data_IF_134654296145
#
_entry.id   IF_134654296145
#
_cell.length_a   1.000
_cell.length_b   1.000
_cell.length_c   1.000
_cell.angle_alpha   90.00
_cell.angle_beta   90.00
_cell.angle_gamma   90.00
#
_symmetry.space_group_name_H-M   'P 1'
#
loop_
_entity.id
_entity.type
_entity.pdbx_description
1 polymer ?
#
# COMPACT_ATOMS: atom_id res chain seq x y z
N UNK A 1 -2.58 -25.07 -23.62
CA UNK A 1 -3.56 -24.62 -23.28
C UNK A 1 -4.14 -23.97 -23.93
N UNK A 2 -5.38 -23.46 -24.00
CA UNK A 2 -6.13 -22.24 -24.30
C UNK A 2 -6.59 -21.41 -23.40
N UNK A 3 -6.52 -19.63 -23.72
CA UNK A 3 -6.65 -18.78 -22.58
C UNK A 3 -7.32 -17.99 -23.16
N UNK A 4 -8.89 -17.89 -22.58
CA UNK A 4 -9.59 -17.01 -23.26
C UNK A 4 -9.27 -15.06 -22.57
N UNK A 5 -8.98 -14.22 -23.43
CA UNK A 5 -9.02 -13.04 -23.08
C UNK A 5 -10.86 -12.60 -22.80
N UNK A 6 -10.81 -11.86 -21.88
CA UNK A 6 -12.44 -11.62 -21.45
C UNK A 6 -12.33 -10.20 -21.67
N UNK A 7 -13.35 -9.77 -21.53
CA UNK A 7 -13.74 -8.31 -21.70
C UNK A 7 -14.69 -8.18 -20.45
N UNK A 8 -13.99 -7.16 -19.86
CA UNK A 8 -14.44 -7.28 -18.65
C UNK A 8 -15.70 -6.18 -18.47
N UNK A 9 -16.35 -5.53 -19.18
CA UNK A 9 -17.19 -4.97 -19.41
C UNK A 9 -18.83 -5.85 -20.37
N UNK A 10 -18.36 -6.66 -21.12
CA UNK A 10 -19.40 -7.11 -21.85
C UNK A 10 -19.41 -8.63 -22.01
N UNK A 11 -18.09 -9.18 -20.34
CA UNK A 11 -17.83 -10.54 -20.00
C UNK A 11 -17.94 -11.62 -21.30
N UNK A 12 -17.73 -11.10 -22.27
CA UNK A 12 -17.28 -12.11 -23.78
C UNK A 12 -15.81 -12.13 -23.90
N UNK A 13 -15.71 -13.32 -24.71
CA UNK A 13 -14.45 -13.71 -24.93
C UNK A 13 -13.99 -12.94 -26.45
N UNK A 14 -12.90 -12.25 -25.89
CA UNK A 14 -12.46 -11.18 -27.31
C UNK A 14 -11.35 -11.71 -28.04
N UNK A 15 -10.88 -12.87 -27.57
CA UNK A 15 -9.76 -13.33 -28.33
C UNK A 15 -9.17 -14.72 -27.67
N UNK A 16 -8.63 -16.03 -27.98
CA UNK A 16 -8.24 -17.03 -27.84
C UNK A 16 -6.85 -16.89 -28.19
N UNK A 17 -5.85 -17.34 -27.24
CA UNK A 17 -4.44 -17.26 -27.23
C UNK A 17 -4.72 -18.72 -26.46
N UNK A 18 -2.51 -18.85 -27.05
CA UNK A 18 -2.58 -20.20 -26.13
C UNK A 18 -1.68 -19.59 -25.08
N UNK A 19 -2.01 -20.47 -23.64
CA UNK A 19 -1.48 -19.82 -22.29
C UNK A 19 0.36 -19.76 -22.32
N UNK A 20 0.52 -20.85 -22.62
CA UNK A 20 2.14 -21.15 -22.70
C UNK A 20 3.13 -20.42 -23.39
N UNK A 21 2.41 -19.34 -24.82
CA UNK A 21 3.19 -18.86 -24.94
C UNK A 21 2.97 -17.29 -24.86
N UNK A 22 1.91 -17.21 -24.30
CA UNK A 22 1.57 -15.41 -23.17
C UNK A 22 2.14 -15.84 -22.11
N UNK A 23 2.57 -16.87 -21.57
CA UNK A 23 3.28 -17.20 -20.71
C UNK A 23 5.01 -17.06 -20.94
N UNK A 24 5.70 -17.80 -21.63
CA UNK A 24 7.00 -17.07 -21.97
C UNK A 24 7.28 -15.96 -23.20
N UNK A 25 6.05 -15.28 -23.47
CA UNK A 25 6.65 -14.13 -23.57
C UNK A 25 6.40 -12.88 -22.46
N UNK A 26 5.85 -13.08 -21.46
CA UNK A 26 5.87 -12.23 -19.94
C UNK A 26 7.51 -12.91 -19.71
N UNK A 27 7.66 -13.93 -19.37
CA UNK A 27 9.64 -14.17 -18.57
C UNK A 27 10.11 -13.47 -19.57
N UNK A 28 9.71 -13.75 -20.58
CA UNK A 28 11.13 -13.58 -21.72
C UNK A 28 11.37 -12.08 -21.78
N UNK A 29 10.04 -11.10 -21.46
CA UNK A 29 10.11 -9.47 -21.86
C UNK A 29 10.90 -9.16 -20.32
N UNK A 30 10.62 -10.01 -18.98
CA UNK A 30 10.94 -9.94 -17.61
C UNK A 30 12.27 -10.14 -17.95
N UNK A 31 12.91 -11.07 -18.53
CA UNK A 31 13.98 -11.46 -18.49
C UNK A 31 15.01 -10.37 -19.12
N UNK A 32 14.31 -9.91 -20.15
CA UNK A 32 15.28 -8.71 -20.96
C UNK A 32 15.23 -7.14 -20.47
N UNK A 33 14.38 -6.97 -19.91
CA UNK A 33 13.65 -5.38 -19.45
C UNK A 33 14.01 -5.47 -17.61
N UNK A 34 13.43 -6.20 -17.42
CA UNK A 34 13.05 -5.89 -15.55
C UNK A 34 11.60 -6.46 -15.60
N UNK A 35 10.52 -5.76 -16.81
CA UNK A 35 9.56 -5.78 -16.91
C UNK A 35 8.28 -6.65 -17.29
N UNK A 36 7.02 -7.10 -17.20
CA UNK A 36 6.43 -6.63 -16.28
C UNK A 36 7.12 -6.98 -14.42
N UNK A 37 6.62 -6.10 -13.80
CA UNK A 37 6.92 -7.26 -12.14
C UNK A 37 6.08 -7.87 -11.96
N UNK A 38 6.09 -8.48 -10.65
CA UNK A 38 5.33 -9.65 -10.61
C UNK A 38 5.32 -9.99 -9.74
N UNK A 39 4.04 -10.21 -8.78
CA UNK A 39 3.88 -10.69 -7.75
C UNK A 39 3.09 -11.58 -7.22
N UNK A 40 3.07 -12.83 -6.47
CA UNK A 40 2.60 -13.51 -5.60
C UNK A 40 1.47 -13.39 -5.22
N UNK A 41 0.55 -13.21 -5.21
CA UNK A 41 -0.21 -12.60 -4.37
C UNK A 41 -0.84 -13.71 -3.03
N UNK A 42 -0.94 -14.95 -3.33
CA UNK A 42 -1.54 -16.19 -2.54
C UNK A 42 0.14 -15.67 -1.01
N UNK A 43 1.52 -16.08 -1.68
CA UNK A 43 2.65 -15.80 -0.83
C UNK A 43 2.41 -14.33 0.19
N UNK A 44 2.05 -13.83 -0.40
CA UNK A 44 1.18 -12.27 0.06
C UNK A 44 0.36 -12.06 1.31
N UNK A 45 -0.93 -13.23 0.58
CA UNK A 45 -2.23 -13.65 1.78
C UNK A 45 -1.58 -14.58 3.15
N UNK A 46 -0.52 -15.38 2.56
CA UNK A 46 0.14 -16.66 3.62
C UNK A 46 0.51 -15.90 4.16
N UNK A 47 1.50 -14.56 4.12
CA UNK A 47 2.42 -13.82 5.13
C UNK A 47 1.64 -12.60 5.84
N UNK A 48 0.08 -12.28 5.66
CA UNK A 48 -0.79 -11.86 6.86
C UNK A 48 -0.26 -12.00 7.70
N UNK A 49 0.02 -11.08 8.92
CA UNK A 49 -0.65 -11.45 10.38
C UNK A 49 -1.77 -12.29 10.53
N UNK A 50 -1.60 -12.48 12.04
CA UNK A 50 -2.50 -13.19 12.25
C UNK A 50 -3.94 -12.29 13.00
N UNK A 51 -3.67 -11.16 12.97
CA UNK A 51 -4.93 -10.23 13.27
C UNK A 51 -5.37 -10.20 11.88
N UNK A 52 -5.17 -9.97 10.61
CA UNK A 52 -5.42 -9.53 9.44
C UNK A 52 -5.94 -10.45 9.21
N UNK A 53 -5.52 -11.65 8.76
CA UNK A 53 -6.27 -13.06 8.55
C UNK A 53 -7.80 -13.30 9.35
N UNK A 54 -7.62 -13.38 11.11
CA UNK A 54 -8.48 -13.42 11.88
C UNK A 54 -9.75 -12.20 11.72
N UNK A 55 -9.80 -10.97 10.64
CA UNK A 55 -10.44 -10.03 9.94
C UNK A 55 -10.91 -10.61 8.69
N UNK A 56 -10.33 -11.58 8.13
CA UNK A 56 -10.45 -11.85 7.00
C UNK A 56 -10.36 -10.79 5.83
N UNK A 57 -9.14 -10.39 6.32
CA UNK A 57 -8.52 -9.35 4.86
C UNK A 57 -7.61 -9.58 4.05
N UNK A 58 -7.72 -8.97 3.17
CA UNK A 58 -6.98 -9.78 1.75
C UNK A 58 -6.12 -8.97 1.03
N UNK A 59 -4.83 -9.22 0.66
CA UNK A 59 -4.11 -8.19 -0.51
C UNK A 59 -4.36 -8.77 -1.51
N UNK A 60 -4.66 -7.77 -2.72
CA UNK A 60 -5.59 -8.06 -4.15
C UNK A 60 -4.42 -7.66 -5.30
N UNK A 61 -3.90 -6.76 -4.45
CA UNK A 61 -2.73 -5.69 -5.24
C UNK A 61 -1.78 -5.44 -4.38
N UNK A 62 -1.01 -4.94 -5.61
CA UNK A 62 0.25 -3.95 -4.94
C UNK A 62 0.22 -2.62 -5.65
N UNK A 63 1.20 -1.48 -4.90
CA UNK A 63 1.51 -0.30 -6.08
C UNK A 63 2.50 -0.37 -6.90
N UNK A 64 2.81 0.33 -7.82
CA UNK A 64 3.54 -0.01 -8.78
C UNK A 64 4.49 -0.49 -9.14
N UNK A 65 5.62 -0.15 -7.93
CA UNK A 65 6.84 -1.01 -7.56
C UNK A 65 6.80 -2.10 -7.01
N UNK A 66 5.50 -2.47 -6.74
CA UNK A 66 5.45 -4.21 -5.54
C UNK A 66 5.80 -4.41 -4.85
N UNK A 67 6.07 -3.18 -3.85
CA UNK A 67 6.75 -3.05 -2.62
C UNK A 67 5.50 -3.01 -0.79
N UNK A 68 4.26 -2.52 -2.03
CA UNK A 68 3.10 -2.25 -0.71
C UNK A 68 2.26 -3.00 -1.07
N UNK A 69 2.31 -3.88 0.43
CA UNK A 69 1.39 -5.15 0.20
C UNK A 69 0.75 -4.63 1.77
N UNK A 70 -0.76 -4.33 1.44
CA UNK A 70 -1.44 -4.28 1.79
C UNK A 70 -3.23 -4.24 1.48
N UNK A 71 -4.26 -4.73 2.41
CA UNK A 71 -5.39 -5.22 2.34
C UNK A 71 -5.74 -3.68 1.74
N UNK A 72 -6.91 -4.77 0.64
CA UNK A 72 -7.71 -3.45 -0.11
C UNK A 72 -9.12 -4.38 -0.09
N UNK A 73 -10.51 -3.44 -0.59
CA UNK A 73 -11.33 -4.38 -0.22
C UNK A 73 -12.80 -3.47 -1.07
N UNK A 74 -13.75 -3.54 -0.69
CA UNK A 74 -15.03 -2.92 -1.29
C UNK A 74 -15.05 -1.30 -0.56
N UNK A 75 -14.80 -1.24 0.70
CA UNK A 75 -14.43 -0.62 2.09
C UNK A 75 -13.10 0.27 1.99
N UNK A 76 -12.14 -0.09 1.44
CA UNK A 76 -10.28 0.04 1.74
C UNK A 76 -9.72 0.27 0.94
N UNK A 77 -9.36 1.47 0.62
CA UNK A 77 -8.42 1.70 -0.62
C UNK A 77 -6.68 1.81 0.35
N UNK A 78 -5.85 1.26 0.13
CA UNK A 78 -4.80 0.97 0.89
C UNK A 78 -3.97 2.20 0.71
N UNK A 79 -3.36 2.68 1.72
CA UNK A 79 -2.49 3.62 1.76
C UNK A 79 -1.36 3.53 2.70
N UNK A 80 -0.22 3.93 2.10
CA UNK A 80 1.28 3.81 3.06
C UNK A 80 1.92 5.28 2.72
N UNK A 81 2.23 6.07 4.36
CA UNK A 81 3.15 7.02 3.92
C UNK A 81 4.41 6.48 3.97
N UNK A 82 5.49 6.80 3.35
CA UNK A 82 6.77 6.61 3.15
C UNK A 82 7.33 7.31 3.30
N UNK A 83 9.06 6.96 3.87
CA UNK A 83 10.16 7.54 3.73
C UNK A 83 11.44 6.56 3.70
N UNK A 84 12.97 7.02 4.03
CA UNK A 84 14.42 6.57 3.50
C UNK A 84 15.27 7.23 3.91
N UNK A 85 16.01 6.77 4.66
CA UNK A 85 17.34 6.94 5.31
C UNK A 85 18.31 6.93 4.33
N UNK A 86 19.04 7.63 4.48
CA UNK A 86 20.35 7.57 3.72
C UNK A 86 21.64 6.96 4.52
N UNK A 87 21.68 5.81 4.56
CA UNK A 87 23.17 5.00 5.16
C UNK A 87 24.33 5.52 4.55
N UNK A 88 24.47 6.38 4.16
CA UNK A 88 25.59 6.80 3.41
C UNK A 88 26.31 7.58 4.41
N UNK A 89 25.23 8.55 5.04
CA UNK A 89 25.72 9.18 6.42
C UNK A 89 25.13 8.50 7.67
N UNK A 90 25.17 7.23 8.33
CA UNK A 90 24.87 6.69 8.84
C UNK A 90 25.55 7.19 10.18
N UNK A 91 26.79 7.27 10.25
CA UNK A 91 27.90 7.73 10.91
C UNK A 91 27.79 9.27 11.75
N UNK A 92 26.84 10.14 11.06
CA UNK A 92 26.46 11.14 11.05
C UNK A 92 25.16 11.42 11.99
N UNK A 93 24.35 10.56 11.86
CA UNK A 93 22.96 10.39 12.17
C UNK A 93 22.39 8.70 13.49
N UNK A 94 23.33 8.24 13.61
CA UNK A 94 23.37 7.06 14.42
C UNK A 94 23.51 7.45 15.75
N UNK A 95 24.19 8.69 15.94
CA UNK A 95 24.58 8.99 17.00
C UNK A 95 23.56 10.10 17.71
N UNK A 96 22.52 10.37 16.88
CA UNK A 96 20.89 10.64 17.51
C UNK A 96 20.08 9.42 17.75
N UNK A 97 20.20 9.65 19.22
CA UNK A 97 19.31 8.54 20.00
C UNK A 97 17.72 8.14 19.18
N UNK A 98 17.41 9.50 19.05
CA UNK A 98 15.98 10.03 18.57
C UNK A 98 15.62 9.82 17.67
N UNK A 99 16.58 9.58 16.60
CA UNK A 99 16.27 10.12 15.00
C UNK A 99 15.32 9.06 13.70
N UNK A 100 15.54 7.82 14.70
CA UNK A 100 14.74 6.90 14.09
C UNK A 100 13.07 7.17 14.57
N UNK A 101 13.09 7.15 16.08
CA UNK A 101 11.64 7.56 16.67
C UNK A 101 11.28 8.77 16.10
N UNK A 102 12.21 10.09 15.51
CA UNK A 102 11.29 11.25 15.61
C UNK A 102 10.92 11.12 13.68
N UNK A 103 11.71 10.43 13.13
CA UNK A 103 11.10 9.67 11.75
C UNK A 103 10.07 9.17 11.65
N UNK A 104 9.69 7.94 12.60
CA UNK A 104 8.51 7.69 12.61
C UNK A 104 7.17 8.23 12.85
N UNK A 105 7.44 9.21 13.74
CA UNK A 105 6.50 10.10 14.21
C UNK A 105 6.27 10.89 13.73
N UNK A 106 7.34 11.34 12.40
CA UNK A 106 6.93 12.62 11.51
C UNK A 106 6.09 11.42 10.60
N UNK A 107 6.13 9.99 10.11
CA UNK A 107 5.48 9.51 9.52
C UNK A 107 3.82 9.30 10.20
N UNK A 108 3.69 8.98 11.18
CA UNK A 108 2.40 8.64 11.64
C UNK A 108 1.58 10.27 11.58
N UNK A 109 2.59 11.63 11.61
CA UNK A 109 1.91 12.53 11.71
C UNK A 109 1.20 12.94 10.51
N UNK A 110 2.23 12.28 9.31
CA UNK A 110 1.46 12.26 8.22
C UNK A 110 0.29 11.75 8.21
N UNK A 111 0.15 10.48 8.12
CA UNK A 111 -0.80 9.71 8.50
C UNK A 111 -1.65 10.38 8.97
N UNK A 112 -1.46 11.24 9.90
CA UNK A 112 -2.77 11.82 10.75
C UNK A 112 -3.37 12.70 9.86
N UNK A 113 -2.94 14.17 9.89
CA UNK A 113 -3.11 14.88 8.70
C UNK A 113 -3.04 14.83 7.64
N UNK A 114 -3.16 13.60 6.62
CA UNK A 114 -3.69 13.01 5.79
C UNK A 114 -5.52 12.31 5.82
N UNK A 115 -5.34 11.94 6.97
CA UNK A 115 -6.66 11.48 7.55
C UNK A 115 -8.03 12.58 8.12
N UNK A 116 -7.21 13.43 8.35
CA UNK A 116 -7.79 14.95 9.17
C UNK A 116 -8.23 15.03 8.04
N UNK A 117 -7.60 15.66 6.58
CA UNK A 117 -8.22 16.70 5.08
C UNK A 117 -8.64 15.88 3.82
N UNK A 118 -8.47 13.98 3.82
CA UNK A 118 -9.19 12.98 3.28
C UNK A 118 -10.68 12.84 3.51
N UNK A 119 -11.24 13.30 4.32
CA UNK A 119 -12.59 13.56 5.02
C UNK A 119 -13.53 14.62 4.13
N UNK A 120 -14.71 14.00 3.60
CA UNK A 120 -15.57 14.93 2.41
C UNK A 120 -15.99 16.17 3.79
N UNK A 121 -15.46 16.73 3.77
CA UNK A 121 -15.78 18.30 4.78
C UNK A 121 -17.01 18.97 4.12
N UNK A 122 -17.46 18.47 3.05
CA UNK A 122 -18.61 19.18 2.56
C UNK A 122 -20.00 19.19 3.23
N UNK A 123 -19.99 18.16 3.57
CA UNK A 123 -21.43 17.42 4.42
C UNK A 123 -21.04 17.57 6.12
N UNK A 124 -20.01 18.12 6.69
CA UNK A 124 -19.57 18.14 7.76
C UNK A 124 -19.42 19.57 8.74
N UNK A 125 -19.52 20.81 8.22
CA UNK A 125 -19.69 21.77 9.19
C UNK A 125 -18.61 22.29 9.83
N UNK A 126 -17.26 22.30 9.50
CA UNK A 126 -16.32 22.69 9.96
C UNK A 126 -14.66 21.95 10.89
N UNK A 127 -13.61 22.33 10.81
CA UNK A 127 -12.64 21.26 10.59
C UNK A 127 -12.34 20.37 12.00
N UNK A 128 -12.71 21.00 13.45
CA UNK A 128 -12.76 20.96 14.70
C UNK A 128 -13.97 19.75 15.18
N UNK A 129 -14.73 20.24 14.87
CA UNK A 129 -16.04 19.22 15.08
C UNK A 129 -16.15 17.70 14.18
N UNK A 130 -15.59 17.93 13.10
CA UNK A 130 -15.47 16.87 12.50
C UNK A 130 -14.40 16.06 12.63
N UNK A 131 -13.15 15.85 13.22
CA UNK A 131 -12.66 14.88 13.18
C UNK A 131 -12.95 13.61 14.40
N UNK A 132 -13.66 14.18 15.60
CA UNK A 132 -14.40 13.58 16.56
C UNK A 132 -15.30 12.57 16.06
N UNK A 133 -16.15 13.18 14.84
CA UNK A 133 -17.44 12.61 14.72
C UNK A 133 -16.91 11.80 13.69
N UNK A 134 -15.87 12.43 12.58
CA UNK A 134 -15.26 10.91 12.04
C UNK A 134 -14.62 9.70 12.72
N UNK A 135 -13.85 10.11 13.27
CA UNK A 135 -13.89 8.85 14.47
C UNK A 135 -14.61 8.30 14.96
N UNK A 136 -15.99 8.36 15.08
CA UNK A 136 -17.00 7.78 15.68
C UNK A 136 -17.77 6.90 14.82
N UNK A 137 -17.82 7.89 13.02
CA UNK A 137 -18.51 7.07 12.57
C UNK A 137 -17.38 5.96 11.60
N UNK A 138 -15.95 6.19 11.77
CA UNK A 138 -15.31 5.08 11.81
C UNK A 138 -15.48 3.93 12.19
N UNK A 139 -15.53 3.97 13.84
CA UNK A 139 -15.52 2.71 15.00
C UNK A 139 -17.16 2.68 14.53
N UNK A 140 -18.39 3.30 14.43
CA UNK A 140 -19.49 2.60 14.02
C UNK A 140 -19.76 1.97 12.83
N UNK A 141 -19.20 1.98 11.54
CA UNK A 141 -18.98 1.40 10.43
C UNK A 141 -20.27 2.54 9.26
N UNK A 142 -20.67 3.88 10.02
CA UNK A 142 -21.27 5.03 9.39
C UNK A 142 -20.37 5.36 7.96
N UNK A 143 -21.46 5.75 7.12
CA UNK A 143 -21.19 6.18 5.80
C UNK A 143 -20.71 7.94 6.03
N UNK A 144 -19.84 8.20 4.86
CA UNK A 144 -19.24 9.39 4.95
C UNK A 144 -17.59 9.64 5.27
N UNK A 145 -17.15 8.91 4.93
CA UNK A 145 -15.51 8.72 5.02
C UNK A 145 -14.81 8.21 3.57
N UNK A 146 -13.88 8.64 3.05
CA UNK A 146 -13.07 8.28 1.94
C UNK A 146 -12.58 6.78 2.21
N UNK A 147 -13.07 6.09 0.74
CA UNK A 147 -11.86 4.58 1.43
C UNK A 147 -10.89 4.73 1.73
N UNK A 148 -10.17 5.31 1.27
CA UNK A 148 -8.57 5.95 1.67
C UNK A 148 -8.48 6.31 2.91
N UNK A 149 -9.05 7.23 3.58
CA UNK A 149 -8.90 7.66 5.10
C UNK A 149 -9.36 6.59 6.11
N UNK A 150 -10.50 6.03 5.64
CA UNK A 150 -10.37 4.29 6.47
C UNK A 150 -9.40 3.57 6.13
N UNK A 151 -8.84 3.31 5.24
CA UNK A 151 -7.73 2.24 5.43
C UNK A 151 -6.79 2.67 6.22
N UNK A 152 -6.47 4.08 6.20
CA UNK A 152 -5.07 4.76 6.84
C UNK A 152 -5.38 4.98 7.92
N UNK A 153 -7.07 5.39 8.79
CA UNK A 153 -7.25 4.92 10.23
C UNK A 153 -7.03 3.62 10.66
N UNK A 154 -7.62 2.80 9.74
CA UNK A 154 -6.92 1.36 10.51
C UNK A 154 -5.94 1.04 10.33
N UNK A 155 -5.09 1.10 9.73
CA UNK A 155 -3.97 0.37 9.35
C UNK A 155 -2.62 0.73 9.75
N UNK A 156 -2.80 2.35 9.60
CA UNK A 156 -1.56 3.37 10.21
C UNK A 156 -0.17 3.41 9.45
N UNK A 157 -0.27 2.57 8.48
CA UNK A 157 0.69 1.67 7.51
C UNK A 157 1.78 2.52 7.02
N UNK A 158 3.10 2.65 7.53
CA UNK A 158 4.10 3.24 7.34
C UNK A 158 5.18 2.30 6.36
N UNK A 159 6.25 2.97 5.78
CA UNK A 159 7.38 2.71 5.18
C UNK A 159 8.54 3.40 5.82
N UNK A 160 9.24 2.75 6.17
CA UNK A 160 10.38 3.13 6.34
C UNK A 160 11.70 2.42 5.96
N UNK A 161 12.29 2.64 4.35
CA UNK A 161 13.42 2.02 3.88
C UNK A 161 14.48 2.75 4.19
N UNK A 162 15.74 2.13 3.54
CA UNK A 162 16.92 2.32 3.44
C UNK A 162 17.36 2.77 1.89
N UNK A 163 18.50 3.87 1.71
CA UNK A 163 18.95 3.88 0.73
C UNK A 163 20.57 4.10 1.08
N UNK A 164 21.31 4.14 0.37
CA UNK A 164 22.87 4.03 0.06
C UNK A 164 23.76 2.80 0.77
N UNK A 165 23.22 1.98 0.92
CA UNK A 165 23.38 0.73 1.78
C UNK A 165 24.81 0.12 0.93
N UNK A 166 24.82 0.32 -0.17
CA UNK A 166 26.24 0.16 -1.15
C UNK A 166 27.00 1.09 -0.99
N UNK A 167 27.13 2.22 -0.94
CA UNK A 167 27.71 3.62 -0.54
C UNK A 167 28.42 3.17 0.72
N UNK A 168 27.72 3.20 1.59
CA UNK A 168 27.91 2.94 3.22
C UNK A 168 28.92 1.82 3.07
N UNK A 169 29.04 0.15 2.74
CA UNK A 169 29.97 -0.64 2.74
C UNK A 169 31.43 -0.57 2.04
N UNK A 170 30.95 0.63 0.82
CA UNK A 170 32.46 0.85 0.34
C UNK A 170 33.06 2.21 1.26
N UNK A 171 32.64 2.68 2.09
CA UNK A 171 33.26 3.74 2.85
C UNK A 171 33.71 3.15 4.15
#
# INVERSE_FOLDING_TARGET
>A
EDWRLIDPKTQEAVKIINARDLWWQIIHARAETGEPYMINIDTCNDSLSKQQKDLGLKIRQSNLCSEITLPTDEERTAVCCLSSVNLEHFDSWSKDDNFISDLITMLDNVIEHYIENAIDTSQLGGYNANFKRFQKHVREGKEGYTKSAYSAYRERSLGLGAMGFHAYLQS
#
